data_IF_808862651420
#
_entry.id   IF_808862651420
#
_cell.length_a   1.000
_cell.length_b   1.000
_cell.length_c   1.000
_cell.angle_alpha   90.00
_cell.angle_beta   90.00
_cell.angle_gamma   90.00
#
_symmetry.space_group_name_H-M   'P 1'
#
loop_
_entity.id
_entity.type
_entity.pdbx_description
1 polymer ?
#
# COMPACT_ATOMS: atom_id res chain seq x y z
N UNK A 1 7.90 -16.06 4.66
CA UNK A 1 6.65 -15.62 4.70
C UNK A 1 6.72 -14.43 3.51
N UNK A 2 6.46 -14.51 2.48
CA UNK A 2 6.24 -13.71 1.36
C UNK A 2 5.05 -12.71 0.60
N UNK A 3 5.13 -11.69 0.46
CA UNK A 3 4.15 -10.91 0.04
C UNK A 3 4.23 -10.08 -1.23
N UNK A 4 3.44 -10.36 -2.09
CA UNK A 4 3.54 -9.85 -2.99
C UNK A 4 3.08 -8.43 -3.62
N UNK A 5 3.59 -7.33 -3.57
CA UNK A 5 2.47 -6.13 -3.77
C UNK A 5 2.63 -5.36 -5.56
N UNK A 6 1.42 -5.08 -6.18
CA UNK A 6 1.14 -4.56 -7.45
C UNK A 6 0.24 -3.37 -7.07
N UNK A 7 0.31 -2.38 -8.11
CA UNK A 7 0.04 -1.28 -8.13
C UNK A 7 -0.47 -0.71 -9.14
N UNK A 8 -1.90 -0.54 -9.67
CA UNK A 8 -2.78 -0.51 -11.10
C UNK A 8 -3.42 0.39 -10.85
N UNK A 9 -4.45 0.60 -11.84
CA UNK A 9 -5.80 1.16 -11.62
C UNK A 9 -5.29 3.29 -11.50
N UNK A 10 -4.28 3.40 -12.12
CA UNK A 10 -3.51 5.01 -11.70
C UNK A 10 -4.76 5.42 -11.97
N UNK A 11 -5.14 6.67 -11.28
CA UNK A 11 -6.16 7.63 -11.63
C UNK A 11 -4.84 9.13 -11.40
N UNK A 12 -5.84 10.38 -11.67
CA UNK A 12 -4.72 11.70 -11.15
C UNK A 12 -4.75 12.05 -9.88
N UNK A 13 -5.78 11.26 -8.95
CA UNK A 13 -6.02 11.47 -7.55
C UNK A 13 -5.39 10.02 -6.65
N UNK A 14 -5.41 8.81 -7.55
CA UNK A 14 -4.98 7.50 -6.60
C UNK A 14 -4.85 6.52 -7.33
N UNK A 15 -4.55 5.12 -6.90
CA UNK A 15 -4.14 4.09 -7.72
C UNK A 15 -4.68 2.73 -6.82
N UNK A 16 -4.43 1.69 -7.23
CA UNK A 16 -5.01 0.69 -6.11
C UNK A 16 -3.90 0.11 -5.84
N UNK A 17 -3.57 -0.71 -4.77
CA UNK A 17 -2.88 -1.77 -3.82
C UNK A 17 -3.16 -2.85 -4.23
N UNK A 18 -2.35 -3.95 -4.95
CA UNK A 18 -3.29 -5.56 -4.41
C UNK A 18 -1.86 -6.65 -4.43
N UNK A 19 -2.43 -6.87 -3.09
CA UNK A 19 -1.41 -7.86 -2.51
C UNK A 19 -1.91 -9.49 -2.66
N UNK A 20 -0.78 -10.11 -2.40
CA UNK A 20 -0.64 -12.14 -2.33
C UNK A 20 0.21 -12.30 -1.71
N UNK A 21 -0.78 -12.70 -0.41
CA UNK A 21 0.14 -13.12 1.00
C UNK A 21 0.21 -14.60 0.46
N UNK A 22 1.37 -15.16 0.77
CA UNK A 22 1.98 -16.69 1.09
C UNK A 22 2.10 -17.34 2.38
N UNK A 23 2.07 -18.33 2.42
CA UNK A 23 2.58 -19.11 3.52
C UNK A 23 1.76 -18.73 4.82
N UNK A 24 0.84 -18.24 4.72
CA UNK A 24 -0.43 -18.37 5.72
C UNK A 24 -1.57 -17.64 6.23
N UNK A 25 -2.00 -17.38 7.12
CA UNK A 25 -3.36 -16.45 7.53
C UNK A 25 -2.45 -15.07 7.75
N UNK A 26 -2.90 -13.98 7.60
CA UNK A 26 -2.29 -12.98 8.60
C UNK A 26 -3.59 -12.10 9.22
N UNK A 27 -3.21 -11.63 10.51
CA UNK A 27 -4.11 -10.87 11.15
C UNK A 27 -4.75 -10.10 10.95
N UNK A 28 -3.65 -8.97 10.42
CA UNK A 28 -3.85 -7.89 9.28
C UNK A 28 -2.66 -7.19 8.82
N UNK A 29 -2.91 -6.36 8.05
CA UNK A 29 -2.30 -5.46 7.40
C UNK A 29 -2.04 -3.96 7.40
N UNK A 30 -1.10 -3.29 7.29
CA UNK A 30 -0.91 -1.95 7.74
C UNK A 30 -0.34 -1.40 6.39
N UNK A 31 -0.97 -0.77 5.20
CA UNK A 31 -0.18 -0.12 4.24
C UNK A 31 0.15 1.30 4.78
N UNK A 32 1.25 1.80 4.47
CA UNK A 32 1.15 3.01 4.34
C UNK A 32 1.53 3.97 2.97
N UNK A 33 1.31 5.00 2.86
CA UNK A 33 1.22 5.61 1.44
C UNK A 33 1.95 6.80 1.95
N UNK A 34 3.21 7.59 1.34
CA UNK A 34 4.43 8.40 1.79
C UNK A 34 4.07 9.33 0.06
N UNK A 35 4.11 10.35 0.56
CA UNK A 35 4.41 11.36 -0.86
C UNK A 35 5.55 11.72 -0.84
N UNK A 36 6.68 11.21 -2.13
CA UNK A 36 8.21 11.25 -1.73
C UNK A 36 8.43 13.36 -2.28
N UNK A 37 7.34 13.90 -2.36
CA UNK A 37 7.72 15.19 -2.63
C UNK A 37 7.52 15.94 -1.32
N UNK A 38 6.89 15.09 -0.26
CA UNK A 38 6.99 16.31 0.91
C UNK A 38 6.48 14.89 2.21
N UNK A 39 7.48 14.27 2.67
CA UNK A 39 7.22 13.33 3.61
C UNK A 39 6.34 13.34 4.86
N UNK A 40 6.00 14.66 4.91
CA UNK A 40 4.90 14.91 5.95
C UNK A 40 3.74 14.57 5.59
N UNK A 41 3.28 14.31 4.62
CA UNK A 41 2.50 13.90 3.82
C UNK A 41 2.23 12.66 3.53
N UNK A 42 1.54 11.82 4.66
CA UNK A 42 1.59 10.55 4.49
C UNK A 42 0.02 9.84 5.12
N UNK A 43 -0.53 8.77 4.77
CA UNK A 43 -1.62 7.72 5.06
C UNK A 43 -1.43 6.71 5.60
N UNK A 44 -1.62 5.70 6.75
CA UNK A 44 -1.59 4.79 7.28
C UNK A 44 -3.00 4.17 7.26
N UNK A 45 -3.28 2.81 6.92
CA UNK A 45 -4.18 2.48 6.68
C UNK A 45 -4.63 0.96 7.43
N UNK A 46 -5.25 0.33 8.54
CA UNK A 46 -5.25 -1.02 9.04
C UNK A 46 -6.47 -1.56 8.32
N UNK A 47 -6.08 -2.42 7.69
CA UNK A 47 -6.83 -3.83 7.16
C UNK A 47 -6.69 -4.83 7.59
N UNK A 48 -8.08 -5.53 7.60
CA UNK A 48 -8.22 -6.95 8.04
C UNK A 48 -7.50 -7.93 7.42
N UNK A 49 -6.83 -8.93 7.64
CA UNK A 49 -6.11 -10.22 7.43
C UNK A 49 -6.84 -10.82 5.96
N UNK A 50 -7.62 -10.77 5.76
CA UNK A 50 -8.25 -11.32 4.91
C UNK A 50 -8.17 -10.15 3.25
N UNK A 51 -7.92 -9.07 3.75
CA UNK A 51 -8.22 -7.88 2.66
C UNK A 51 -7.17 -8.63 2.00
N UNK A 52 -7.08 -8.09 0.21
CA UNK A 52 -6.11 -8.37 -0.76
C UNK A 52 -5.75 -7.18 -1.66
N UNK A 53 -6.78 -5.45 -1.41
CA UNK A 53 -6.46 -4.51 -2.29
C UNK A 53 -7.24 -3.45 -1.46
N UNK A 54 -6.51 -2.47 -1.77
CA UNK A 54 -7.27 -1.37 -1.38
C UNK A 54 -6.79 -0.25 -2.42
N UNK A 55 -8.25 0.50 -2.78
CA UNK A 55 -8.23 1.90 -3.57
C UNK A 55 -7.46 3.05 -2.71
N UNK A 56 -6.94 3.71 -3.22
CA UNK A 56 -6.08 4.72 -2.74
C UNK A 56 -6.73 6.02 -3.14
N UNK A 57 -7.24 7.18 -2.72
CA UNK A 57 -7.86 8.44 -3.19
C UNK A 57 -7.30 9.64 -2.52
N UNK A 58 -7.82 10.69 -2.99
CA UNK A 58 -7.28 12.47 -2.13
C UNK A 58 -5.56 12.23 -2.34
N UNK A 59 -5.11 11.70 -3.56
CA UNK A 59 -3.95 12.08 -3.49
C UNK A 59 -3.21 13.19 -4.99
N UNK A 60 -2.16 14.02 -4.86
CA UNK A 60 -2.14 14.79 -6.07
C UNK A 60 -1.52 14.37 -6.91
N UNK A 61 -2.23 14.84 -8.09
CA UNK A 61 -1.65 15.14 -9.08
C UNK A 61 -0.27 14.95 -9.66
N UNK A 62 0.10 14.10 -10.89
CA UNK A 62 1.69 14.03 -11.10
C UNK A 62 2.56 13.91 -10.16
N UNK A 63 2.15 12.74 -8.76
CA UNK A 63 3.35 13.18 -7.72
C UNK A 63 3.55 11.73 -7.36
N UNK A 64 4.90 11.41 -7.07
CA UNK A 64 5.74 9.97 -7.14
C UNK A 64 5.21 9.61 -5.34
N UNK A 65 5.01 8.53 -5.29
CA UNK A 65 4.64 7.96 -3.44
C UNK A 65 5.34 6.98 -3.89
N UNK A 66 5.04 6.55 -2.30
CA UNK A 66 5.86 5.90 -1.79
C UNK A 66 5.29 4.38 -1.19
N UNK A 67 4.64 3.14 -1.50
CA UNK A 67 3.45 2.39 -0.63
C UNK A 67 4.32 1.75 -0.48
N UNK A 68 3.81 1.52 1.25
CA UNK A 68 4.34 0.29 1.89
C UNK A 68 3.74 -0.87 2.44
N UNK A 69 3.47 -1.70 2.17
CA UNK A 69 2.79 -3.26 2.89
C UNK A 69 3.39 -4.26 4.00
N UNK A 70 2.73 -3.90 5.17
CA UNK A 70 3.11 -4.57 6.85
C UNK A 70 2.15 -5.39 6.88
N UNK A 71 2.76 -7.20 7.11
CA UNK A 71 1.71 -8.10 7.55
C UNK A 71 1.97 -7.95 9.04
N UNK A 72 0.86 -8.19 9.46
CA UNK A 72 1.29 -9.07 11.12
C UNK A 72 1.02 -10.65 11.17
N UNK A 73 1.81 -11.25 11.40
CA UNK A 73 1.57 -12.69 11.40
C UNK A 73 2.06 -13.00 12.68
N UNK A 74 1.30 -13.97 13.27
CA UNK A 74 0.70 -14.14 15.08
C UNK A 74 1.78 -13.53 15.94
N UNK A 75 1.56 -12.10 15.77
CA UNK A 75 1.86 -11.01 16.56
C UNK A 75 2.57 -10.28 16.29
N UNK A 76 3.59 -10.78 14.81
CA UNK A 76 4.97 -10.51 14.58
C UNK A 76 4.91 -9.40 13.17
N UNK A 77 5.16 -8.60 12.86
CA UNK A 77 5.38 -7.86 11.49
C UNK A 77 6.27 -8.68 10.54
N UNK A 78 5.86 -9.30 9.61
CA UNK A 78 6.69 -9.69 8.47
C UNK A 78 7.47 -8.86 7.78
N UNK A 79 8.63 -9.14 7.25
CA UNK A 79 9.24 -8.12 6.55
C UNK A 79 8.23 -7.41 5.19
N UNK A 80 8.38 -5.99 5.32
CA UNK A 80 7.75 -4.94 4.41
C UNK A 80 8.25 -5.19 3.08
N UNK A 81 6.93 -4.99 2.11
CA UNK A 81 6.76 -5.09 1.00
C UNK A 81 6.85 -3.22 0.23
N UNK A 82 7.60 -2.21 -0.48
CA UNK A 82 7.60 -1.27 -0.84
C UNK A 82 7.13 -1.34 -2.25
N UNK A 83 6.84 -0.01 -3.21
CA UNK A 83 6.39 -0.21 -4.60
C UNK A 83 6.02 1.33 -4.60
N UNK A 84 6.99 1.65 -5.48
CA UNK A 84 6.70 3.70 -6.16
C UNK A 84 5.52 3.42 -7.03
N UNK A 85 4.93 4.44 -7.02
CA UNK A 85 3.61 4.99 -7.46
C UNK A 85 3.29 5.74 -7.72
N UNK A 86 3.29 6.42 -9.23
CA UNK A 86 2.90 7.83 -9.66
C UNK A 86 1.46 8.42 -10.18
N UNK A 87 1.07 9.19 -9.53
CA UNK A 87 -0.93 9.08 -9.64
C UNK A 87 -0.41 9.85 -11.51
N UNK A 88 -1.65 9.73 -11.92
CA UNK A 88 -1.80 10.38 -13.48
C UNK A 88 -1.68 12.09 -13.27
N UNK A 89 -1.69 12.41 -14.66
CA UNK A 89 -2.06 14.58 -14.74
C UNK A 89 -3.43 14.26 -14.77
N UNK A 90 -3.96 15.44 -14.51
CA UNK A 90 -4.88 15.75 -14.37
C UNK A 90 -5.97 16.39 -15.40
#
# INVERSE_FOLDING_TARGET
MVVNLTISDFTWDGFTASWSPSGGEFDSFVIEVTNLENFAESQNLTLSGDAFSLGISGLNPNTSYMVGLYGLYQGSFVEPVYSEATTGGK
#
